data_IF_993034754406
#
_entry.id   IF_993034754406
#
_cell.length_a   1.000
_cell.length_b   1.000
_cell.length_c   1.000
_cell.angle_alpha   90.00
_cell.angle_beta   90.00
_cell.angle_gamma   90.00
#
_symmetry.space_group_name_H-M   'P 1'
#
loop_
_entity.id
_entity.type
_entity.pdbx_description
1 polymer ?
#
# COMPACT_ATOMS: atom_id res chain seq x y z
N UNK A 1 3.14 -17.11 -6.64
CA UNK A 1 3.93 -16.19 -5.66
C UNK A 1 3.23 -16.04 -4.71
N UNK A 2 4.41 -16.12 -3.13
CA UNK A 2 3.62 -15.74 -2.30
C UNK A 2 2.58 -14.05 -1.93
N UNK A 3 1.30 -14.09 -1.33
CA UNK A 3 0.75 -12.89 -1.17
C UNK A 3 1.81 -11.68 -0.70
N UNK A 4 2.71 -12.21 0.88
CA UNK A 4 3.97 -11.13 0.89
C UNK A 4 4.69 -10.70 -0.22
N UNK A 5 4.82 -12.61 -0.88
CA UNK A 5 6.15 -11.58 -2.38
C UNK A 5 5.64 -10.26 -2.84
N UNK A 6 4.50 -10.46 -3.72
CA UNK A 6 3.57 -9.68 -4.27
C UNK A 6 3.22 -8.04 -3.67
N UNK A 7 3.40 -8.08 -2.67
CA UNK A 7 3.10 -6.97 -1.75
C UNK A 7 4.03 -5.89 -1.34
N UNK A 8 5.53 -7.09 -1.32
CA UNK A 8 7.06 -6.95 -1.36
C UNK A 8 7.27 -5.72 -2.70
N UNK A 9 7.08 -6.92 -3.64
CA UNK A 9 7.47 -6.39 -5.01
C UNK A 9 6.64 -5.19 -5.37
N UNK A 10 5.36 -5.04 -5.14
CA UNK A 10 4.44 -3.84 -5.65
C UNK A 10 4.45 -2.48 -5.08
N UNK A 11 5.33 -2.49 -3.43
CA UNK A 11 5.51 -1.70 -2.28
C UNK A 11 6.79 -1.18 -2.90
N UNK A 12 7.81 -1.89 -3.76
CA UNK A 12 8.69 -1.26 -4.22
C UNK A 12 8.96 -0.90 -5.49
N UNK A 13 8.01 -0.99 -6.28
CA UNK A 13 7.53 -0.51 -7.38
C UNK A 13 7.12 0.94 -7.24
N UNK A 14 6.06 1.30 -6.69
CA UNK A 14 5.45 2.29 -5.88
C UNK A 14 6.20 3.43 -5.08
N UNK A 15 7.13 2.86 -4.34
CA UNK A 15 8.16 3.50 -3.89
C UNK A 15 8.93 4.12 -4.77
N UNK A 16 9.11 3.45 -6.08
CA UNK A 16 10.08 4.07 -6.79
C UNK A 16 9.25 4.65 -7.71
N UNK A 17 8.55 4.19 -7.92
CA UNK A 17 7.49 5.46 -9.07
C UNK A 17 6.90 6.94 -8.46
N UNK A 18 6.89 7.05 -7.09
CA UNK A 18 6.20 7.80 -6.26
C UNK A 18 7.29 8.84 -5.86
N UNK A 19 8.72 8.26 -5.94
CA UNK A 19 10.18 8.79 -5.04
C UNK A 19 10.23 10.14 -5.94
N UNK A 20 9.72 10.48 -6.92
CA UNK A 20 10.17 12.22 -7.39
C UNK A 20 8.74 13.36 -7.35
N UNK A 21 7.76 12.57 -7.02
CA UNK A 21 6.68 13.24 -6.50
C UNK A 21 6.77 14.57 -5.57
N UNK A 22 5.80 15.97 -5.75
CA UNK A 22 6.12 17.10 -5.34
C UNK A 22 4.79 17.70 -4.49
N UNK A 23 3.86 17.15 -5.03
CA UNK A 23 2.14 17.42 -5.18
C UNK A 23 1.74 17.19 -3.69
N UNK A 24 2.51 16.14 -3.55
CA UNK A 24 1.84 15.63 -1.64
C UNK A 24 1.00 14.16 -1.95
N UNK A 25 1.08 13.52 -3.35
CA UNK A 25 1.05 12.08 -3.79
C UNK A 25 2.19 10.96 -3.15
N UNK A 26 3.31 11.62 -2.49
CA UNK A 26 4.50 10.97 -2.74
C UNK A 26 4.26 9.80 -1.62
N UNK A 27 5.69 8.84 -1.95
CA UNK A 27 5.47 7.69 -1.14
C UNK A 27 5.04 7.64 0.44
N UNK A 28 4.79 8.74 0.84
CA UNK A 28 4.68 8.59 2.44
C UNK A 28 3.55 8.61 2.35
N UNK A 29 2.80 9.83 1.68
CA UNK A 29 1.29 9.62 1.55
C UNK A 29 0.54 8.48 1.74
N UNK A 30 1.03 7.66 0.35
CA UNK A 30 0.44 5.78 -0.07
C UNK A 30 0.93 5.17 1.26
N UNK A 31 1.96 5.17 2.32
CA UNK A 31 2.28 4.66 3.00
C UNK A 31 0.96 4.82 4.01
N UNK A 32 0.80 5.80 4.43
CA UNK A 32 -0.20 6.25 5.27
C UNK A 32 -1.61 5.76 5.15
N UNK A 33 -1.56 6.10 4.04
CA UNK A 33 -2.95 5.43 3.30
C UNK A 33 -3.48 3.96 3.91
N UNK A 34 -2.45 3.12 3.02
CA UNK A 34 -2.04 1.34 3.33
C UNK A 34 -2.17 1.11 4.79
N UNK A 35 -1.25 2.20 5.52
CA UNK A 35 -1.78 1.58 6.84
C UNK A 35 -2.96 1.96 7.22
N UNK A 36 -3.93 3.30 7.00
CA UNK A 36 -4.64 3.23 7.52
C UNK A 36 -5.78 1.93 6.71
N UNK A 37 -5.84 1.99 5.55
CA UNK A 37 -6.79 1.18 5.01
C UNK A 37 -6.11 -0.39 5.22
N UNK A 38 -5.28 -0.73 5.75
CA UNK A 38 -5.13 -1.97 6.57
C UNK A 38 -6.11 -2.49 8.00
N UNK A 39 -6.08 -1.60 8.73
CA UNK A 39 -6.07 -1.39 9.89
C UNK A 39 -8.21 -1.50 10.11
N UNK A 40 -8.50 -0.69 9.15
CA UNK A 40 -9.88 -0.74 8.90
C UNK A 40 -10.27 -2.02 8.19
N UNK A 41 -9.27 -2.65 7.13
CA UNK A 41 -9.73 -3.63 6.92
C UNK A 41 -10.04 -4.94 8.10
N UNK A 42 -9.25 -4.81 8.81
CA UNK A 42 -9.03 -5.30 10.17
C UNK A 42 -10.20 -5.25 10.77
N UNK A 43 -10.34 -4.03 11.17
CA UNK A 43 -12.02 -3.86 11.69
C UNK A 43 -12.94 -4.79 10.95
N UNK A 44 -13.36 -4.57 10.09
CA UNK A 44 -14.09 -4.72 9.08
C UNK A 44 -14.34 -6.03 9.06
N UNK A 45 -13.40 -7.11 9.15
CA UNK A 45 -13.03 -7.94 8.96
C UNK A 45 -12.80 -8.65 7.14
N UNK A 46 -12.68 -7.24 6.56
CA UNK A 46 -12.20 -7.59 4.88
C UNK A 46 -11.20 -8.41 4.49
N UNK A 47 -10.78 -8.24 3.38
CA UNK A 47 -9.40 -8.95 2.76
C UNK A 47 -8.59 -8.30 2.72
N UNK A 48 -7.72 -8.38 3.61
CA UNK A 48 -6.24 -7.56 4.10
C UNK A 48 -5.58 -7.41 2.48
N UNK A 49 -5.28 -8.80 1.80
CA UNK A 49 -4.21 -8.89 0.74
C UNK A 49 -4.87 -7.70 -0.35
N UNK A 50 -5.72 -8.16 -0.68
CA UNK A 50 -6.76 -6.80 -1.34
C UNK A 50 -6.67 -5.91 -1.11
N UNK A 51 -7.28 -5.42 -0.31
CA UNK A 51 -7.37 -3.55 0.46
C UNK A 51 -5.67 -3.34 0.88
N UNK A 52 -4.93 -3.87 0.78
CA UNK A 52 -3.47 -3.56 1.32
C UNK A 52 -2.54 -3.22 -0.63
N UNK A 53 -3.28 -4.47 -0.97
CA UNK A 53 -2.61 -4.09 -2.76
C UNK A 53 -3.35 -2.99 -3.07
N UNK A 54 -4.50 -2.74 -3.19
CA UNK A 54 -5.20 -1.69 -3.80
C UNK A 54 -5.07 -0.22 -3.10
N UNK A 55 -4.14 -0.34 -1.88
CA UNK A 55 -3.62 0.98 -1.26
C UNK A 55 -2.42 1.15 -1.75
N UNK A 56 -1.63 0.49 -2.06
CA UNK A 56 -0.17 0.39 -2.85
C UNK A 56 0.09 1.52 -4.30
#
# INVERSE_FOLDING_TARGET
MDKQEIIKKTETFVKKTLSKDSTGHDWWHVHRVRNLAKRIAQHEGADIFIVELAAL
#
